data_IF_903802088017
#
_entry.id   IF_903802088017
#
_cell.length_a   1.000
_cell.length_b   1.000
_cell.length_c   1.000
_cell.angle_alpha   90.00
_cell.angle_beta   90.00
_cell.angle_gamma   90.00
#
_symmetry.space_group_name_H-M   'P 1'
#
loop_
_entity.id
_entity.type
_entity.pdbx_description
1 polymer ?
#
# COMPACT_ATOMS: atom_id res chain seq x y z
N UNK A 1 -17.51 17.69 -4.72
CA UNK A 1 -17.01 16.38 -5.42
C UNK A 1 -16.74 15.20 -4.73
N UNK A 2 -17.74 14.08 -4.38
CA UNK A 2 -17.27 13.01 -3.40
C UNK A 2 -16.16 12.41 -4.39
N UNK A 3 -14.84 12.65 -4.31
CA UNK A 3 -13.77 11.19 -4.89
C UNK A 3 -13.48 10.63 -3.98
N UNK A 4 -14.59 9.12 -4.41
CA UNK A 4 -14.06 8.21 -3.48
C UNK A 4 -12.79 7.97 -4.16
N UNK A 5 -11.35 8.58 -3.04
CA UNK A 5 -10.28 7.88 -2.89
C UNK A 5 -10.18 6.68 -2.47
N UNK A 6 -9.54 5.41 -3.34
CA UNK A 6 -8.99 4.35 -2.55
C UNK A 6 -7.96 4.16 -2.00
N UNK A 7 -8.11 3.86 -0.64
CA UNK A 7 -6.90 3.54 0.42
C UNK A 7 -6.32 2.58 -0.31
N UNK A 8 -4.84 2.59 -0.11
CA UNK A 8 -3.86 1.46 -0.81
C UNK A 8 -3.12 1.05 0.48
N UNK A 9 -2.68 -0.15 0.58
CA UNK A 9 -2.37 -0.36 1.90
C UNK A 9 -1.12 -1.51 1.02
N UNK A 10 -0.17 -1.27 1.94
CA UNK A 10 1.74 -2.09 1.15
C UNK A 10 2.63 -1.63 2.29
N UNK A 11 3.45 -2.59 2.38
CA UNK A 11 4.84 -2.92 3.11
C UNK A 11 5.32 -2.06 2.91
N UNK A 12 6.87 -1.81 3.05
CA UNK A 12 7.76 -1.08 3.06
C UNK A 12 8.82 -1.90 1.98
N UNK A 13 8.69 -3.04 1.35
CA UNK A 13 9.83 -3.68 0.64
C UNK A 13 9.89 -2.61 -0.49
N UNK A 14 11.49 -2.78 -0.85
CA UNK A 14 12.30 -2.40 -1.63
C UNK A 14 11.80 -1.99 -3.20
N UNK A 15 10.85 -2.68 -3.88
CA UNK A 15 10.19 -2.01 -5.29
C UNK A 15 8.78 -0.71 -4.65
N UNK A 16 8.28 -0.88 -3.68
CA UNK A 16 7.24 -0.19 -3.18
C UNK A 16 7.79 0.81 -2.45
N UNK A 17 9.21 1.03 -2.13
CA UNK A 17 9.46 2.38 -1.84
C UNK A 17 10.08 3.11 -3.26
N UNK A 18 10.85 2.60 -4.02
CA UNK A 18 11.10 2.88 -5.12
C UNK A 18 10.60 4.60 -5.74
N UNK A 19 11.64 5.16 -6.21
CA UNK A 19 11.00 6.06 -6.90
C UNK A 19 9.80 6.43 -8.08
N UNK A 20 10.06 5.18 -9.36
CA UNK A 20 9.00 5.04 -9.98
C UNK A 20 7.61 5.05 -9.48
N UNK A 21 7.58 3.92 -8.30
CA UNK A 21 6.62 3.52 -7.82
C UNK A 21 6.15 5.07 -6.77
N UNK A 22 6.97 5.68 -5.88
CA UNK A 22 6.16 7.40 -5.93
C UNK A 22 5.58 7.94 -6.99
N UNK A 23 6.29 8.22 -7.84
CA UNK A 23 6.28 8.71 -9.02
C UNK A 23 4.52 8.50 -9.29
N UNK A 24 4.45 7.25 -9.65
CA UNK A 24 3.52 6.66 -10.10
C UNK A 24 1.81 7.03 -9.48
N UNK A 25 2.31 6.90 -7.53
CA UNK A 25 0.89 7.49 -6.96
C UNK A 25 0.54 8.69 -6.72
N UNK A 26 1.93 9.39 -7.12
CA UNK A 26 1.77 10.92 -7.14
C UNK A 26 0.81 11.04 -8.40
N UNK A 27 0.98 10.81 -9.63
CA UNK A 27 0.26 11.05 -10.97
C UNK A 27 -1.09 10.53 -10.68
N UNK A 28 -1.50 9.81 -9.66
CA UNK A 28 -2.85 8.60 -9.76
C UNK A 28 -3.16 9.41 -8.03
N UNK A 29 -2.95 10.48 -7.77
CA UNK A 29 -3.40 10.60 -6.23
C UNK A 29 -4.52 11.05 -6.11
N UNK A 30 -5.43 11.01 -7.30
CA UNK A 30 -7.11 11.37 -7.30
C UNK A 30 -7.34 10.40 -7.68
N UNK A 31 -6.90 8.99 -7.26
CA UNK A 31 -7.34 7.59 -7.39
C UNK A 31 -7.04 7.03 -6.23
N UNK A 32 -5.97 7.54 -5.82
CA UNK A 32 -5.38 6.51 -4.83
C UNK A 32 -4.93 7.40 -3.82
N UNK A 33 -4.90 7.11 -2.90
CA UNK A 33 -3.80 7.15 -1.11
C UNK A 33 -3.08 6.23 -0.80
N UNK A 34 -2.22 6.05 -1.03
CA UNK A 34 -1.12 5.29 -0.03
C UNK A 34 -0.71 5.22 0.96
N UNK A 35 -0.88 4.49 1.81
CA UNK A 35 -0.70 4.71 2.81
C UNK A 35 1.35 3.92 3.33
N UNK A 36 2.19 5.70 3.59
CA UNK A 36 3.20 5.36 3.72
C UNK A 36 4.31 4.73 4.71
N UNK A 37 3.57 5.05 6.03
CA UNK A 37 4.13 4.87 7.25
C UNK A 37 4.02 2.92 7.83
N UNK A 38 4.42 2.78 7.13
CA UNK A 38 4.69 0.91 7.33
C UNK A 38 5.28 0.56 8.53
N UNK A 39 5.46 -0.23 9.33
CA UNK A 39 6.02 -0.62 10.66
C UNK A 39 6.81 -1.56 10.24
N UNK A 40 8.36 -1.46 10.30
CA UNK A 40 9.10 -2.80 9.86
C UNK A 40 9.05 -3.87 10.82
N UNK A 41 9.24 -5.10 9.80
CA UNK A 41 9.16 -6.10 10.58
C UNK A 41 7.83 -6.60 11.60
N UNK A 42 6.61 -6.00 10.66
CA UNK A 42 5.15 -6.25 10.82
C UNK A 42 4.09 -6.65 10.10
N UNK A 43 4.47 -8.02 9.55
CA UNK A 43 3.68 -8.87 8.85
C UNK A 43 1.98 -8.81 9.32
N UNK A 44 2.24 -9.00 10.57
CA UNK A 44 0.97 -8.80 11.36
C UNK A 44 -0.27 -7.83 11.17
N UNK A 45 0.43 -6.70 10.41
CA UNK A 45 -0.49 -5.28 10.50
C UNK A 45 -0.54 -5.32 9.08
N UNK A 46 -0.21 -6.70 8.22
CA UNK A 46 -0.82 -7.14 6.70
C UNK A 46 -1.66 -7.23 6.42
N UNK A 47 -3.17 -6.54 5.82
CA UNK A 47 -4.25 -7.77 5.58
C UNK A 47 -3.79 -8.79 4.88
N UNK A 48 -2.89 -8.57 3.91
CA UNK A 48 -3.06 -9.46 2.98
C UNK A 48 -2.40 -11.07 3.58
N UNK A 49 -1.31 -10.75 4.70
CA UNK A 49 -1.20 -12.09 5.32
C UNK A 49 -2.40 -13.23 5.85
N UNK A 50 -3.07 -12.69 6.21
CA UNK A 50 -4.35 -12.92 7.14
C UNK A 50 -5.15 -13.58 5.68
N UNK A 51 -5.35 -13.23 4.32
CA UNK A 51 -5.67 -14.12 3.43
C UNK A 51 -4.80 -14.73 2.94
N UNK A 52 -3.20 -15.09 2.76
CA UNK A 52 -2.30 -16.12 2.48
C UNK A 52 -2.53 -16.71 3.15
N UNK A 53 -2.63 -17.04 5.18
CA UNK A 53 -3.06 -17.96 5.71
C UNK A 53 -4.29 -19.01 6.20
N UNK A 54 -5.46 -18.25 5.30
CA UNK A 54 -6.48 -18.63 5.08
C UNK A 54 -5.83 -19.86 3.67
N UNK A 55 -5.47 -19.61 2.50
CA UNK A 55 -5.39 -20.34 1.38
C UNK A 55 -4.42 -21.21 1.47
N UNK A 56 -3.31 -21.47 2.88
CA UNK A 56 -2.68 -23.03 3.20
C UNK A 56 -3.77 -23.90 3.61
#
# INVERSE_FOLDING_TARGET
MNCNVIRFQQDNATPHTSGITQDCFSANSFIFEAIRDWAALRPDLNPIEHVWYQLK
#
